data_IF_640371083155
#
_entry.id   IF_640371083155
#
_cell.length_a   1.000
_cell.length_b   1.000
_cell.length_c   1.000
_cell.angle_alpha   90.00
_cell.angle_beta   90.00
_cell.angle_gamma   90.00
#
_symmetry.space_group_name_H-M   'P 1'
#
loop_
_entity.id
_entity.type
_entity.pdbx_description
1 polymer ?
#
# COMPACT_ATOMS: atom_id res chain seq x y z
N UNK A 1 39.28 12.24 16.06
CA UNK A 1 37.85 12.22 16.42
C UNK A 1 37.39 11.38 14.84
N UNK A 2 37.07 10.33 14.81
CA UNK A 2 36.65 9.55 13.62
C UNK A 2 35.89 9.99 13.42
N UNK A 3 35.24 9.84 11.71
CA UNK A 3 34.11 10.37 11.23
C UNK A 3 32.76 9.04 11.77
N UNK A 4 31.86 9.28 11.75
CA UNK A 4 31.19 8.08 11.69
C UNK A 4 30.99 7.27 10.73
N UNK A 5 31.24 5.92 10.98
CA UNK A 5 31.27 4.98 9.65
C UNK A 5 29.78 4.80 8.74
N UNK A 6 29.80 4.25 7.80
CA UNK A 6 28.10 4.52 6.87
C UNK A 6 27.18 3.71 7.85
N UNK A 7 26.19 4.54 8.04
CA UNK A 7 25.11 3.73 8.85
C UNK A 7 24.11 3.24 8.39
N UNK A 8 23.68 1.56 8.74
CA UNK A 8 23.21 0.52 7.61
C UNK A 8 21.81 1.70 7.05
N UNK A 9 21.86 1.12 5.90
CA UNK A 9 20.48 1.57 5.03
C UNK A 9 19.91 1.55 5.32
N UNK A 10 18.59 2.37 6.04
CA UNK A 10 17.07 2.63 6.67
C UNK A 10 16.42 2.57 5.11
N UNK A 11 15.61 2.19 5.41
CA UNK A 11 14.02 2.14 3.82
C UNK A 11 14.51 3.54 3.72
N UNK A 12 13.46 3.66 2.77
CA UNK A 12 13.61 5.04 1.89
C UNK A 12 12.60 5.63 2.57
N UNK A 13 12.25 6.98 2.90
CA UNK A 13 11.36 7.05 3.97
C UNK A 13 10.06 7.54 2.95
N UNK A 14 10.70 8.15 2.02
CA UNK A 14 9.57 7.99 0.08
C UNK A 14 8.62 6.63 0.09
N UNK A 15 9.58 5.51 -0.08
CA UNK A 15 9.06 4.38 0.12
C UNK A 15 8.35 3.77 1.27
N UNK A 16 8.79 3.91 2.27
CA UNK A 16 7.63 3.89 3.63
C UNK A 16 6.60 4.82 3.23
N UNK A 17 6.42 5.92 3.67
CA UNK A 17 5.03 6.70 2.92
C UNK A 17 4.55 6.19 2.22
N UNK A 18 4.81 5.79 1.26
CA UNK A 18 3.89 5.48 0.00
C UNK A 18 3.27 3.70 0.46
N UNK A 19 4.73 3.48 0.86
CA UNK A 19 3.96 1.85 1.60
C UNK A 19 2.56 1.78 2.58
N UNK A 20 3.10 2.88 3.34
CA UNK A 20 1.89 2.78 4.48
C UNK A 20 0.42 3.69 3.86
N UNK A 21 0.75 4.66 2.70
CA UNK A 21 -0.78 5.02 2.29
C UNK A 21 -1.01 3.75 1.60
N UNK A 22 -0.48 3.32 0.66
CA UNK A 22 -1.24 1.90 0.20
C UNK A 22 -2.15 1.00 0.93
N UNK A 23 -0.99 0.52 2.18
CA UNK A 23 -1.38 -0.31 3.38
C UNK A 23 -3.22 0.34 3.61
N UNK A 24 -2.51 1.71 4.06
CA UNK A 24 -3.93 2.06 5.35
C UNK A 24 -5.19 2.25 3.88
N UNK A 25 -4.99 2.42 2.47
CA UNK A 25 -6.08 2.78 1.30
C UNK A 25 -6.64 1.25 1.30
N UNK A 26 -5.78 0.07 1.10
CA UNK A 26 -6.46 -1.22 1.27
C UNK A 26 -7.74 -1.65 2.38
N UNK A 27 -6.58 -1.17 3.91
CA UNK A 27 -7.14 -1.84 5.23
C UNK A 27 -8.97 -0.70 4.68
N UNK A 28 -8.64 0.69 4.56
CA UNK A 28 -10.16 1.38 4.93
C UNK A 28 -11.19 0.90 4.02
N UNK A 29 -10.60 0.75 2.61
CA UNK A 29 -11.48 -0.12 1.63
C UNK A 29 -11.94 -1.00 1.83
N UNK A 30 -11.52 -2.48 2.70
CA UNK A 30 -11.67 -3.82 3.02
C UNK A 30 -13.14 -3.88 4.37
N UNK A 31 -12.51 -2.25 5.16
CA UNK A 31 -13.62 -1.80 6.33
C UNK A 31 -15.20 -1.37 5.35
N UNK A 32 -14.85 -0.52 4.71
CA UNK A 32 -15.97 -0.34 3.59
C UNK A 32 -16.75 -1.21 2.59
N UNK A 33 -16.03 -2.54 2.10
CA UNK A 33 -16.89 -3.70 1.45
C UNK A 33 -17.50 -4.20 2.35
N UNK A 34 -17.23 -4.48 3.73
CA UNK A 34 -17.85 -5.33 4.75
C UNK A 34 -19.28 -4.36 5.12
N UNK A 35 -19.00 -2.84 5.49
CA UNK A 35 -20.24 -2.13 5.76
C UNK A 35 -21.01 -1.84 4.56
N UNK A 36 -20.86 -1.83 3.37
CA UNK A 36 -21.69 -2.29 2.40
C UNK A 36 -22.76 -2.98 2.15
N UNK A 37 -21.66 -4.36 2.16
CA UNK A 37 -22.06 -5.80 2.75
C UNK A 37 -23.54 -5.50 3.56
N UNK A 38 -22.72 -5.51 4.74
CA UNK A 38 -23.60 -5.48 5.98
C UNK A 38 -25.02 -4.63 6.19
N UNK A 39 -24.74 -3.82 5.30
CA UNK A 39 -26.14 -3.01 4.39
C UNK A 39 -26.85 -3.40 3.54
N UNK A 40 -26.17 -4.07 2.38
CA UNK A 40 -27.35 -5.12 1.96
C UNK A 40 -26.63 -4.00 -0.02
N UNK A 41 -25.99 -3.39 0.37
CA UNK A 41 -25.43 -2.40 -0.90
C UNK A 41 -24.37 -3.41 -1.37
N UNK A 42 -24.54 -4.41 -2.63
CA UNK A 42 -23.76 -4.68 -3.44
C UNK A 42 -23.12 -4.24 -4.60
N UNK A 43 -23.82 -2.90 -4.69
CA UNK A 43 -22.92 -2.43 -5.94
C UNK A 43 -22.05 -0.93 -5.25
N UNK A 44 -21.89 -0.56 -4.48
CA UNK A 44 -21.16 0.07 -3.17
C UNK A 44 -20.06 -0.59 -2.60
N UNK A 45 -20.42 -2.23 -2.40
CA UNK A 45 -19.14 -3.03 -2.25
C UNK A 45 -18.54 -3.41 -2.91
N UNK A 46 -18.99 -3.56 -4.58
CA UNK A 46 -18.03 -3.75 -5.38
C UNK A 46 -17.30 -2.76 -5.52
N UNK A 47 -17.21 -1.48 -5.65
CA UNK A 47 -16.55 -0.10 -6.02
C UNK A 47 -15.53 0.02 -4.26
N UNK A 48 -15.87 -0.20 -3.39
CA UNK A 48 -14.47 -0.61 -2.50
C UNK A 48 -13.99 -1.61 -3.61
N UNK A 49 -14.34 -3.08 -3.15
CA UNK A 49 -13.32 -4.04 -3.46
C UNK A 49 -12.21 -3.39 -4.67
N UNK A 50 -12.82 -2.79 -5.67
CA UNK A 50 -12.15 -2.34 -6.62
C UNK A 50 -11.03 -1.19 -6.07
N UNK A 51 -11.00 -0.65 -5.39
CA UNK A 51 -10.42 0.37 -4.76
C UNK A 51 -9.18 -0.31 -3.85
N UNK A 52 -10.01 -1.52 -3.14
CA UNK A 52 -8.71 -2.22 -2.33
C UNK A 52 -7.77 -2.89 -3.03
N UNK A 53 -8.57 -3.38 -4.52
CA UNK A 53 -7.61 -4.10 -5.35
C UNK A 53 -6.51 -3.36 -5.72
N UNK A 54 -6.98 -2.06 -6.35
CA UNK A 54 -6.14 -1.09 -6.87
C UNK A 54 -4.90 -0.59 -5.60
N UNK A 55 -5.21 -0.72 -4.73
CA UNK A 55 -4.66 -0.42 -3.32
C UNK A 55 -3.31 -1.35 -3.27
N UNK A 56 -3.55 -2.67 -3.27
CA UNK A 56 -3.17 -4.22 -3.68
C UNK A 56 -2.39 -3.85 -4.13
N UNK A 57 -2.28 -3.54 -5.96
CA UNK A 57 -1.32 -3.13 -6.88
C UNK A 57 -0.52 -2.57 -6.87
N UNK A 58 -0.78 -1.38 -6.06
CA UNK A 58 0.26 -0.55 -5.77
C UNK A 58 1.18 -0.93 -4.67
N UNK A 59 0.47 -1.57 -3.53
CA UNK A 59 1.60 -2.18 -2.66
C UNK A 59 2.40 -3.59 -3.43
N UNK A 60 2.00 -3.57 -4.37
CA UNK A 60 2.76 -4.53 -5.44
C UNK A 60 3.81 -4.26 -5.86
N UNK A 61 3.26 -2.93 -6.82
CA UNK A 61 4.43 -2.13 -7.49
C UNK A 61 5.82 -1.65 -6.58
N UNK A 62 5.72 -1.29 -5.48
CA UNK A 62 6.57 -0.76 -4.62
C UNK A 62 7.28 -1.52 -3.32
N UNK A 63 6.78 -3.30 -4.23
CA UNK A 63 7.44 -4.48 -3.68
C UNK A 63 8.18 -4.85 -4.30
N UNK A 64 7.78 -4.70 -5.60
CA UNK A 64 8.51 -5.34 -7.39
C UNK A 64 9.96 -4.51 -7.17
N UNK A 65 11.34 -5.48 -7.80
CA UNK A 65 12.46 -4.22 -7.20
C UNK A 65 12.45 -3.72 -8.83
N UNK A 66 12.70 -2.87 -9.21
CA UNK A 66 12.89 -2.17 -10.47
C UNK A 66 13.38 -3.18 -11.01
N UNK A 67 13.01 -3.98 -12.24
CA UNK A 67 14.04 -4.21 -13.19
C UNK A 67 15.43 -3.53 -13.91
N UNK A 68 16.05 -4.34 -13.51
CA UNK A 68 17.37 -4.29 -13.32
C UNK A 68 17.79 -3.16 -14.60
N UNK A 69 18.36 -1.60 -14.43
CA UNK A 69 18.56 -0.81 -15.48
C UNK A 69 20.14 -2.02 -16.53
N UNK A 70 19.62 -2.60 -17.07
CA UNK A 70 20.56 -2.97 -18.31
C UNK A 70 20.83 -2.45 -19.01
#
# INVERSE_FOLDING_TARGET
MSPPGPQPGGADPDWLHAMRNAANAAAIAAAAVRSALEAGDQARAARFLDEADAACGRMRTLLTPPASRG
#
